data_IF_393107994070
#
_entry.id   IF_393107994070
#
_cell.length_a   1.000
_cell.length_b   1.000
_cell.length_c   1.000
_cell.angle_alpha   90.00
_cell.angle_beta   90.00
_cell.angle_gamma   90.00
#
_symmetry.space_group_name_H-M   'P 1'
#
loop_
_entity.id
_entity.type
_entity.pdbx_description
1 polymer ?
#
# COMPACT_ATOMS: atom_id res chain seq x y z
N UNK A 1 -19.39 9.34 -3.40
CA UNK A 1 -18.91 9.98 -4.10
C UNK A 1 -17.40 9.94 -4.31
N UNK A 2 -17.09 10.10 -5.96
CA UNK A 2 -15.62 10.57 -6.23
C UNK A 2 -14.74 11.10 -6.43
N UNK A 3 -13.50 11.41 -5.94
CA UNK A 3 -12.27 12.42 -5.49
C UNK A 3 -11.20 11.82 -5.43
N UNK A 4 -10.51 12.63 -5.48
CA UNK A 4 -8.92 12.53 -5.04
C UNK A 4 -8.73 12.42 -3.57
N UNK A 5 -8.14 11.22 -3.10
CA UNK A 5 -8.66 10.94 -1.41
C UNK A 5 -6.79 12.07 -1.01
N UNK A 6 -6.20 12.47 -1.45
CA UNK A 6 -5.79 13.64 -0.98
C UNK A 6 -6.14 15.05 -0.93
N UNK A 7 -7.09 15.21 -1.51
CA UNK A 7 -8.20 16.32 -0.90
C UNK A 7 -9.34 16.20 -0.32
N UNK A 8 -8.82 15.13 0.61
CA UNK A 8 -10.23 14.65 1.86
C UNK A 8 -10.79 16.28 2.74
N UNK A 9 -9.48 16.50 3.47
CA UNK A 9 -9.86 17.72 4.06
C UNK A 9 -10.65 18.97 3.51
N UNK A 10 -10.92 18.87 1.87
CA UNK A 10 -11.96 20.19 1.30
C UNK A 10 -13.26 19.20 0.63
N UNK A 11 -13.22 18.00 1.16
CA UNK A 11 -14.62 17.30 0.86
C UNK A 11 -15.37 17.81 1.82
N UNK A 12 -16.73 17.45 1.53
CA UNK A 12 -18.09 17.60 2.52
C UNK A 12 -17.67 16.52 3.76
N UNK A 13 -17.75 15.12 2.92
CA UNK A 13 -17.31 14.23 3.60
C UNK A 13 -16.17 13.96 5.08
N UNK A 14 -15.35 15.04 4.89
CA UNK A 14 -14.15 15.41 6.26
C UNK A 14 -14.95 15.91 7.42
N UNK A 15 -16.44 16.13 7.46
CA UNK A 15 -16.76 17.39 8.59
C UNK A 15 -18.27 15.84 8.84
N UNK A 16 -17.95 14.90 8.41
CA UNK A 16 -18.59 13.81 8.94
C UNK A 16 -17.42 12.99 10.09
N UNK A 17 -18.47 11.81 10.48
CA UNK A 17 -18.04 11.21 12.05
C UNK A 17 -18.39 9.74 12.00
N UNK A 18 -17.24 9.13 11.75
CA UNK A 18 -17.25 7.71 11.56
C UNK A 18 -16.71 6.78 13.22
N UNK A 19 -17.36 5.48 13.36
CA UNK A 19 -16.98 4.72 14.68
C UNK A 19 -15.69 3.95 14.19
N UNK A 20 -15.58 3.74 12.82
CA UNK A 20 -14.80 2.83 11.87
C UNK A 20 -14.54 3.54 10.29
N UNK A 21 -13.20 3.49 10.26
CA UNK A 21 -12.63 3.90 8.79
C UNK A 21 -11.53 3.03 8.44
N UNK A 22 -12.07 2.39 7.09
CA UNK A 22 -11.43 1.23 6.31
C UNK A 22 -10.66 1.75 5.10
N UNK A 23 -9.65 1.22 4.66
CA UNK A 23 -8.88 1.06 3.35
C UNK A 23 -7.80 0.30 3.34
N UNK A 24 -8.24 -0.48 1.71
CA UNK A 24 -7.57 -1.50 1.50
C UNK A 24 -6.52 -1.04 0.37
N UNK A 25 -5.17 -1.37 0.35
CA UNK A 25 -4.00 -0.83 -0.83
C UNK A 25 -3.78 0.45 -1.21
N UNK A 26 -4.16 1.28 -0.56
CA UNK A 26 -4.46 2.73 -1.39
C UNK A 26 -3.71 3.46 -0.66
N UNK A 27 -2.78 3.00 0.58
CA UNK A 27 -1.90 4.35 1.56
C UNK A 27 -0.72 4.82 0.31
N UNK A 28 -0.41 3.92 -0.10
CA UNK A 28 0.45 4.14 -0.91
C UNK A 28 0.81 5.03 -2.30
N UNK A 29 -0.71 5.23 -2.53
CA UNK A 29 -0.95 6.91 -3.40
C UNK A 29 -1.26 7.93 -2.89
N UNK A 30 -0.89 7.95 -1.39
CA UNK A 30 -1.69 9.06 -0.61
C UNK A 30 -0.56 9.57 -0.03
N UNK A 31 -0.15 10.99 0.16
CA UNK A 31 0.41 12.19 0.82
C UNK A 31 -0.33 12.04 2.29
N UNK A 32 0.87 11.02 2.95
CA UNK A 32 -0.15 10.61 4.50
C UNK A 32 0.07 11.97 5.44
N UNK A 33 0.82 12.68 5.46
CA UNK A 33 0.82 13.49 6.01
C UNK A 33 -0.17 15.15 5.67
N UNK A 34 -0.62 14.80 4.78
CA UNK A 34 -2.47 15.45 4.45
C UNK A 34 -3.46 15.03 5.01
N UNK A 35 -3.65 13.44 4.41
CA UNK A 35 -5.02 12.75 4.72
C UNK A 35 -5.25 12.43 6.30
N UNK A 36 -3.80 12.10 6.83
CA UNK A 36 -3.69 11.51 8.51
C UNK A 36 -4.49 12.64 9.52
N UNK A 37 -4.10 13.82 9.38
CA UNK A 37 -4.99 14.87 10.26
C UNK A 37 -6.54 14.81 10.15
N UNK A 38 -6.91 14.71 8.98
CA UNK A 38 -8.10 14.48 8.27
C UNK A 38 -8.69 13.40 8.67
N UNK A 39 -8.27 12.33 8.58
CA UNK A 39 -8.59 10.35 9.61
C UNK A 39 -8.80 10.85 10.60
N UNK A 40 -8.18 11.38 11.08
CA UNK A 40 -8.36 10.78 12.45
C UNK A 40 -8.86 11.93 13.21
N UNK A 41 -9.75 13.20 12.35
CA UNK A 41 -10.51 14.44 12.99
C UNK A 41 -11.88 13.47 12.61
N UNK A 42 -12.28 12.77 11.32
CA UNK A 42 -13.27 12.25 11.15
C UNK A 42 -13.88 10.72 12.00
N UNK A 43 -12.88 10.04 12.80
CA UNK A 43 -13.53 9.18 13.91
C UNK A 43 -13.98 9.81 14.73
N UNK A 44 -15.14 8.99 15.75
CA UNK A 44 -15.50 9.32 16.64
C UNK A 44 -14.74 9.01 17.76
N UNK A 45 -14.88 9.34 19.40
CA UNK A 45 -14.32 8.77 20.47
C UNK A 45 -13.94 7.05 20.23
N UNK A 46 -12.97 6.64 21.04
CA UNK A 46 -12.79 5.31 20.75
C UNK A 46 -12.80 4.76 19.33
N UNK A 47 -13.18 5.51 18.14
CA UNK A 47 -13.27 4.79 16.68
C UNK A 47 -11.88 4.24 16.36
N UNK A 48 -11.95 3.46 15.16
CA UNK A 48 -10.79 2.88 14.39
C UNK A 48 -10.28 3.25 13.21
N UNK A 49 -9.12 3.05 13.17
CA UNK A 49 -9.07 3.45 11.69
C UNK A 49 -8.23 2.12 11.48
N UNK A 50 -8.61 1.30 10.06
CA UNK A 50 -8.19 0.06 9.70
C UNK A 50 -7.63 0.16 8.70
N UNK A 51 -6.45 0.02 8.20
CA UNK A 51 -5.58 0.11 6.98
C UNK A 51 -4.54 -0.74 6.32
N UNK A 52 -4.70 -1.04 5.03
CA UNK A 52 -3.81 -2.34 4.53
C UNK A 52 -2.66 -0.92 3.29
N UNK A 53 -1.78 -1.46 3.54
CA UNK A 53 -0.82 -0.92 2.48
C UNK A 53 0.34 -2.19 2.12
N UNK A 54 1.37 -1.97 1.58
CA UNK A 54 2.66 -2.87 1.13
C UNK A 54 4.01 -1.73 1.53
N UNK A 55 4.79 -2.40 2.04
CA UNK A 55 6.10 -2.39 2.79
C UNK A 55 6.91 -2.51 1.43
N UNK A 56 8.45 -2.44 1.66
CA UNK A 56 9.54 -2.17 0.81
C UNK A 56 9.76 -2.99 0.44
N UNK A 57 9.26 -4.63 0.39
CA UNK A 57 10.09 -5.83 -0.18
C UNK A 57 8.64 -6.07 -1.19
N UNK A 58 7.65 -5.56 -1.31
CA UNK A 58 6.93 -5.65 -2.22
C UNK A 58 7.16 -5.47 -3.64
N UNK A 59 6.65 -6.11 -4.44
CA UNK A 59 7.21 -6.24 -5.63
C UNK A 59 9.14 -5.99 -6.07
N UNK A 60 9.61 -6.34 -5.28
CA UNK A 60 10.91 -6.51 -5.22
C UNK A 60 11.63 -6.75 -6.72
N UNK A 61 11.22 -7.98 -7.27
CA UNK A 61 11.11 -8.57 -8.21
C UNK A 61 11.41 -7.54 -9.67
N UNK A 62 10.22 -7.12 -9.65
CA UNK A 62 9.74 -6.20 -10.41
C UNK A 62 10.55 -4.52 -10.55
N UNK A 63 10.75 -4.16 -9.27
CA UNK A 63 11.73 -3.32 -9.30
C UNK A 63 13.22 -3.34 -9.75
N UNK A 64 13.59 -4.35 -9.48
CA UNK A 64 14.92 -4.85 -9.61
C UNK A 64 15.32 -5.18 -10.63
N UNK A 65 14.53 -5.54 -11.68
CA UNK A 65 14.38 -5.88 -13.24
C UNK A 65 13.25 -4.88 -14.07
N UNK A 66 12.92 -4.24 -13.91
CA UNK A 66 12.20 -2.69 -14.24
C UNK A 66 13.21 -1.36 -14.29
N UNK A 67 13.17 -1.38 -13.08
CA UNK A 67 13.33 -0.04 -12.20
C UNK A 67 12.31 0.95 -11.89
N UNK A 68 11.03 0.00 -12.47
CA UNK A 68 9.89 0.26 -11.84
C UNK A 68 8.64 0.21 -10.34
N UNK A 69 8.58 1.45 -9.81
CA UNK A 69 8.00 0.73 -8.59
C UNK A 69 7.90 1.99 -7.90
N UNK A 70 6.64 2.04 -6.57
CA UNK A 70 6.57 2.61 -5.59
C UNK A 70 7.38 2.76 -4.73
N UNK A 71 7.30 3.65 -3.78
CA UNK A 71 8.52 4.34 -3.12
C UNK A 71 7.68 3.40 -1.79
N UNK A 72 7.90 2.90 -1.12
CA UNK A 72 7.01 1.90 0.05
C UNK A 72 7.74 2.13 1.52
N UNK A 73 6.97 2.70 2.32
CA UNK A 73 7.29 2.75 3.88
C UNK A 73 7.82 1.80 4.72
N UNK A 74 8.32 1.40 5.75
CA UNK A 74 8.56 0.68 6.69
C UNK A 74 7.72 0.97 7.63
N UNK A 75 7.58 -0.35 8.24
CA UNK A 75 6.90 -0.19 9.56
C UNK A 75 7.24 0.66 10.75
N UNK A 76 8.88 1.06 10.70
CA UNK A 76 9.04 1.92 12.11
C UNK A 76 8.45 3.58 10.88
N UNK A 77 8.37 3.63 10.02
CA UNK A 77 8.04 4.73 9.03
C UNK A 77 6.89 5.50 9.75
N UNK A 78 6.18 4.23 9.12
CA UNK A 78 4.37 4.08 9.04
C UNK A 78 4.16 4.44 10.75
N UNK A 79 4.94 3.88 11.89
CA UNK A 79 4.51 4.07 13.11
C UNK A 79 4.85 5.80 13.15
N UNK A 80 5.50 5.98 13.17
CA UNK A 80 6.38 7.76 13.61
C UNK A 80 5.04 8.64 12.89
N UNK A 81 4.77 8.40 11.38
CA UNK A 81 3.74 8.42 10.53
C UNK A 81 2.23 8.55 11.40
N UNK A 82 1.95 7.70 11.89
CA UNK A 82 0.84 7.36 13.21
C UNK A 82 0.68 7.90 14.29
N UNK A 83 1.88 7.69 14.66
CA UNK A 83 2.09 8.70 16.69
C UNK A 83 1.71 10.06 16.58
N UNK A 84 1.97 11.06 16.04
CA UNK A 84 0.98 12.35 16.42
C UNK A 84 -0.30 12.41 16.54
N UNK A 85 -0.96 11.47 15.88
CA UNK A 85 -2.75 11.31 15.85
C UNK A 85 -3.32 10.15 17.02
N UNK A 86 -2.45 9.10 16.93
CA UNK A 86 -3.16 7.88 17.79
C UNK A 86 -1.78 7.44 18.77
N UNK A 87 -2.51 7.08 19.68
CA UNK A 87 -1.61 6.93 20.63
C UNK A 87 -1.78 5.09 20.98
N UNK A 88 -2.69 4.09 20.50
CA UNK A 88 -2.73 3.06 20.47
C UNK A 88 -2.83 2.66 18.76
N UNK A 89 -1.90 2.19 18.54
CA UNK A 89 -1.34 1.47 17.10
C UNK A 89 -0.51 0.28 17.12
N UNK A 90 -1.31 -0.13 16.11
CA UNK A 90 -0.78 -1.99 15.79
C UNK A 90 -0.51 -1.79 14.58
N UNK A 91 0.81 -2.21 14.26
CA UNK A 91 1.35 -2.47 12.62
C UNK A 91 1.83 -4.02 12.57
N UNK A 92 1.04 -4.61 11.57
CA UNK A 92 1.52 -5.82 11.55
C UNK A 92 2.29 -5.98 9.42
N UNK A 93 3.02 -7.01 9.75
CA UNK A 93 3.76 -7.23 8.13
C UNK A 93 3.38 -8.48 8.27
N UNK A 94 3.35 -9.01 6.66
CA UNK A 94 4.13 -10.69 6.56
C UNK A 94 4.70 -10.49 4.81
N UNK A 95 5.08 -11.56 4.82
CA UNK A 95 5.93 -11.84 3.56
C UNK A 95 5.50 -13.06 2.94
N UNK A 96 4.51 -12.75 1.69
CA UNK A 96 3.84 -13.43 0.84
C UNK A 96 4.62 -13.80 -0.49
N UNK A 97 5.24 -15.51 -0.92
CA UNK A 97 5.68 -15.50 -1.97
C UNK A 97 5.07 -16.31 -3.25
N UNK A 98 4.76 -15.67 -4.15
CA UNK A 98 4.21 -16.40 -5.05
C UNK A 98 5.21 -16.82 -6.28
N UNK A 99 4.89 -18.28 -6.56
CA UNK A 99 5.42 -18.89 -7.71
C UNK A 99 4.73 -19.16 -8.59
N UNK A 100 5.28 -19.01 -9.90
CA UNK A 100 4.44 -19.12 -11.41
C UNK A 100 5.34 -20.29 -11.92
N UNK A 101 4.89 -20.55 -12.96
CA UNK A 101 5.06 -21.59 -14.03
C UNK A 101 5.85 -21.17 -15.07
N UNK A 102 6.40 -19.52 -15.57
CA UNK A 102 7.00 -19.16 -16.57
C UNK A 102 6.78 -17.58 -15.81
N UNK A 103 7.88 -16.75 -16.42
CA UNK A 103 8.01 -14.91 -16.52
C UNK A 103 6.48 -14.37 -16.98
N UNK A 104 6.38 -15.22 -18.04
CA UNK A 104 5.18 -14.33 -18.83
C UNK A 104 3.89 -14.18 -17.74
N UNK A 105 3.39 -15.78 -16.81
CA UNK A 105 2.66 -15.98 -15.79
C UNK A 105 2.85 -14.23 -14.91
N UNK A 106 3.87 -14.14 -14.05
CA UNK A 106 4.53 -13.59 -13.44
C UNK A 106 3.55 -12.15 -14.14
N UNK A 107 3.99 -11.25 -14.89
CA UNK A 107 3.57 -10.21 -15.81
C UNK A 107 2.02 -10.53 -16.17
N UNK A 108 1.66 -11.68 -16.67
CA UNK A 108 0.16 -11.56 -16.62
C UNK A 108 -0.29 -11.12 -15.32
N UNK A 109 -0.22 -11.96 -14.39
CA UNK A 109 -0.97 -11.67 -12.99
C UNK A 109 -0.70 -10.43 -12.83
N UNK A 110 0.73 -9.73 -13.09
CA UNK A 110 0.62 -8.06 -12.65
C UNK A 110 -0.20 -7.30 -13.69
N UNK A 111 -0.54 -7.47 -14.49
CA UNK A 111 -1.69 -6.99 -15.26
C UNK A 111 -3.15 -7.39 -14.75
N UNK A 112 -3.56 -8.40 -14.64
CA UNK A 112 -4.48 -8.69 -14.12
C UNK A 112 -5.32 -8.10 -12.46
N UNK A 113 -3.97 -7.81 -11.59
CA UNK A 113 -3.87 -7.17 -10.80
C UNK A 113 -4.23 -5.41 -10.73
N UNK A 114 -3.72 -5.28 -11.98
CA UNK A 114 -3.97 -3.67 -11.74
C UNK A 114 -2.73 -2.88 -11.21
N UNK A 115 -1.84 -4.02 -11.39
CA UNK A 115 -0.10 -3.00 -10.73
C UNK A 115 0.43 -2.27 -12.00
N UNK A 116 -0.21 -1.90 -13.79
CA UNK A 116 0.39 -1.91 -14.14
C UNK A 116 0.57 -0.61 -14.51
N UNK A 117 -0.02 0.24 -13.73
CA UNK A 117 -0.16 1.61 -13.53
C UNK A 117 1.38 2.67 -13.59
N UNK A 118 2.60 1.57 -13.19
CA UNK A 118 3.72 2.00 -12.55
C UNK A 118 4.68 2.33 -13.49
N UNK A 119 4.47 2.70 -14.87
CA UNK A 119 4.43 2.96 -16.01
C UNK A 119 5.13 1.94 -17.32
N UNK A 120 5.60 2.22 -18.15
CA UNK A 120 5.77 0.93 -19.61
C UNK A 120 7.15 0.48 -19.51
N UNK A 121 7.47 -1.24 -19.89
CA UNK A 121 8.65 -2.11 -19.75
C UNK A 121 8.52 -2.76 -21.20
N UNK A 122 9.32 -3.22 -22.26
CA UNK A 122 8.87 -3.88 -23.10
C UNK A 122 8.96 -5.39 -22.69
N UNK A 123 8.13 -6.36 -22.92
CA UNK A 123 8.29 -7.85 -22.83
C UNK A 123 8.38 -8.31 -24.13
N UNK A 124 10.05 -8.43 -23.80
CA UNK A 124 10.59 -9.31 -25.06
C UNK A 124 10.95 -11.34 -24.22
N UNK A 125 11.72 -12.10 -25.50
CA UNK A 125 12.05 -13.05 -25.08
C UNK A 125 12.88 -13.18 -24.16
N UNK A 126 13.97 -12.31 -24.25
CA UNK A 126 15.59 -12.18 -23.81
C UNK A 126 15.14 -11.29 -22.16
N UNK A 127 14.22 -10.47 -21.72
CA UNK A 127 13.67 -10.35 -20.84
C UNK A 127 12.87 -10.92 -20.24
N UNK A 128 12.25 -11.51 -20.55
CA UNK A 128 11.73 -12.74 -19.54
C UNK A 128 12.43 -14.54 -19.20
N UNK A 129 13.88 -14.50 -19.97
CA UNK A 129 14.58 -15.18 -19.61
C UNK A 129 15.68 -15.04 -18.85
N UNK A 130 15.88 -13.42 -18.64
CA UNK A 130 16.79 -12.88 -17.48
C UNK A 130 16.17 -12.74 -16.47
N UNK A 131 15.04 -12.44 -16.42
CA UNK A 131 14.13 -12.64 -15.37
C UNK A 131 13.20 -14.25 -14.68
N UNK A 132 13.45 -14.91 -15.76
CA UNK A 132 13.62 -16.32 -14.89
C UNK A 132 14.60 -16.77 -13.82
N UNK A 133 15.94 -16.56 -14.99
CA UNK A 133 17.05 -17.21 -14.50
C UNK A 133 16.99 -16.54 -13.46
N UNK A 134 17.00 -15.01 -12.79
CA UNK A 134 17.40 -14.09 -11.66
C UNK A 134 16.74 -14.69 -11.17
N UNK A 135 15.01 -14.33 -10.92
CA UNK A 135 14.13 -15.03 -10.14
C UNK A 135 13.62 -16.39 -9.70
N UNK A 136 13.38 -16.76 -10.57
CA UNK A 136 13.00 -18.26 -10.76
C UNK A 136 11.41 -18.27 -10.76
N UNK A 137 10.87 -17.11 -11.50
CA UNK A 137 9.55 -16.93 -11.28
C UNK A 137 8.75 -16.61 -10.33
N UNK A 138 9.64 -16.10 -9.27
CA UNK A 138 8.56 -15.59 -7.77
C UNK A 138 8.21 -14.15 -7.62
N UNK A 139 7.47 -13.45 -7.33
CA UNK A 139 6.81 -12.37 -6.75
C UNK A 139 6.37 -12.18 -5.38
N UNK A 140 7.06 -11.38 -4.89
CA UNK A 140 7.60 -11.20 -3.50
C UNK A 140 6.07 -10.17 -3.20
N UNK A 141 5.27 -10.14 -2.40
CA UNK A 141 3.76 -9.54 -1.62
C UNK A 141 4.75 -9.39 -0.20
N UNK A 142 4.21 -7.75 0.04
CA UNK A 142 4.87 -7.45 1.77
C UNK A 142 3.65 -6.86 1.90
N UNK A 143 2.13 -6.99 2.30
CA UNK A 143 1.65 -6.28 3.50
C UNK A 143 1.92 -6.26 4.46
N UNK A 144 1.36 -4.72 4.49
CA UNK A 144 1.43 -4.63 6.07
C UNK A 144 -0.26 -3.98 6.46
N UNK A 145 -0.10 -4.63 7.56
CA UNK A 145 -1.87 -4.05 8.27
C UNK A 145 -1.89 -3.11 9.61
N UNK A 146 -2.17 -2.07 9.29
CA UNK A 146 -2.31 -0.70 10.72
C UNK A 146 -3.46 -0.93 11.12
N UNK A 147 -3.61 -1.31 12.42
CA UNK A 147 -4.99 -0.88 13.12
C UNK A 147 -4.04 0.68 14.05
N UNK A 148 -5.28 1.67 14.31
CA UNK A 148 -5.40 2.55 15.11
C UNK A 148 -6.93 2.46 15.84
N UNK A 149 -6.56 3.57 17.39
CA UNK A 149 -7.32 3.79 18.04
C UNK A 149 -7.16 5.09 18.43
N UNK A 150 -8.64 5.66 18.31
CA UNK A 150 -8.63 6.42 18.80
C UNK A 150 -8.80 7.23 20.19
N UNK A 151 -8.26 8.05 20.99
CA UNK A 151 -8.80 8.33 22.17
C UNK A 151 -9.71 8.59 22.80
N UNK A 152 -10.42 8.76 24.15
CA UNK A 152 -11.61 8.57 24.37
C UNK A 152 -11.16 10.39 25.67
N UNK A 153 -10.04 11.75 25.04
CA UNK A 153 -10.19 12.61 25.37
C UNK A 153 -10.75 13.39 24.35
#
# INVERSE_FOLDING_TARGET
EIFDMNTLATQNLSKQKFDLITSNASLQWLDLKQVLPTLANMLNKKGILLLSTFGEMNLKEIKQSTSLGLKYFSTKELEQIFKPYFSDIKITEEIVNLEFQNALEVFRHLKLSGVNSLGFYRLNKQFLKEFEEKFQNKLTYHPIFILCKKDTK
#
